data_IF_239211016197
#
_entry.id   IF_239211016197
#
_cell.length_a   1.000
_cell.length_b   1.000
_cell.length_c   1.000
_cell.angle_alpha   90.00
_cell.angle_beta   90.00
_cell.angle_gamma   90.00
#
_symmetry.space_group_name_H-M   'P 1'
#
loop_
_entity.id
_entity.type
_entity.pdbx_description
1 polymer ?
#
# COMPACT_ATOMS: atom_id res chain seq x y z
N UNK A 1 27.51 6.40 1.28
CA UNK A 1 27.09 4.73 0.14
C UNK A 1 26.12 4.08 0.20
N UNK A 2 24.71 5.02 -0.19
CA UNK A 2 23.41 4.71 -0.41
C UNK A 2 22.59 4.46 -1.72
N UNK A 3 23.56 4.74 -2.83
CA UNK A 3 23.02 4.51 -4.01
C UNK A 3 22.76 3.69 -4.78
N UNK A 4 22.78 2.36 -3.95
CA UNK A 4 22.49 0.84 -4.44
C UNK A 4 21.49 0.42 -4.38
N UNK A 5 20.44 1.78 -3.96
CA UNK A 5 19.12 0.77 -3.91
C UNK A 5 18.12 1.99 -4.73
N UNK A 6 18.67 2.86 -4.83
CA UNK A 6 18.51 3.64 -6.24
C UNK A 6 18.31 3.14 -7.38
N UNK A 7 19.13 2.65 -7.49
CA UNK A 7 19.73 1.92 -8.80
C UNK A 7 18.82 0.61 -9.06
N UNK A 8 18.26 0.07 -8.47
CA UNK A 8 17.11 -1.08 -8.50
C UNK A 8 16.15 -0.58 -9.44
N UNK A 9 15.20 0.52 -8.85
CA UNK A 9 14.21 1.27 -9.50
C UNK A 9 14.51 1.42 -11.01
N UNK A 10 15.46 2.26 -11.35
CA UNK A 10 15.96 2.51 -12.58
C UNK A 10 15.96 1.28 -13.05
N UNK A 11 16.97 0.40 -12.74
CA UNK A 11 17.37 -0.72 -13.62
C UNK A 11 15.97 -1.50 -13.82
N UNK A 12 15.19 -1.34 -13.16
CA UNK A 12 13.74 -1.84 -13.11
C UNK A 12 13.14 -1.39 -14.76
N UNK A 13 12.95 -0.03 -14.36
CA UNK A 13 12.25 0.99 -16.04
C UNK A 13 13.05 0.71 -16.83
N UNK A 14 14.57 0.48 -16.92
CA UNK A 14 15.58 0.63 -17.84
C UNK A 14 15.48 -1.17 -18.53
N UNK A 15 14.95 -2.36 -17.69
CA UNK A 15 15.05 -3.36 -18.31
C UNK A 15 13.30 -3.70 -19.01
N UNK A 16 12.55 -2.56 -18.80
CA UNK A 16 11.52 -2.98 -19.16
C UNK A 16 11.58 -2.27 -20.12
N UNK A 17 12.12 -1.28 -20.78
CA UNK A 17 12.78 -0.59 -22.03
C UNK A 17 13.55 -1.35 -23.21
N UNK A 18 14.85 -1.82 -22.49
CA UNK A 18 15.46 -2.86 -23.53
C UNK A 18 14.79 -4.31 -23.28
N UNK A 19 13.84 -4.59 -23.21
CA UNK A 19 12.66 -5.24 -24.11
C UNK A 19 11.95 -5.52 -24.64
N UNK A 20 11.57 -4.05 -25.70
CA UNK A 20 11.01 -3.21 -27.51
C UNK A 20 11.61 -3.22 -28.04
N UNK A 21 11.89 -4.00 -29.17
CA UNK A 21 12.86 -4.44 -30.26
C UNK A 21 12.70 -3.22 -31.39
N UNK A 22 13.66 -3.17 -31.73
CA UNK A 22 13.65 -1.93 -32.63
C UNK A 22 12.74 -1.96 -34.67
N UNK A 23 12.05 -2.86 -33.89
CA UNK A 23 11.43 -3.25 -34.86
C UNK A 23 9.72 -2.74 -35.38
N UNK A 24 9.67 -1.72 -34.79
CA UNK A 24 8.41 -1.22 -33.85
C UNK A 24 7.65 -0.37 -34.54
N UNK A 25 8.66 0.40 -35.48
CA UNK A 25 8.63 1.75 -35.75
C UNK A 25 7.83 2.20 -36.96
N UNK A 26 7.08 1.25 -37.47
CA UNK A 26 5.85 1.78 -38.54
C UNK A 26 4.74 1.46 -37.79
N UNK A 27 4.10 2.33 -37.12
CA UNK A 27 2.73 3.13 -37.23
C UNK A 27 2.43 4.27 -36.71
N UNK A 28 2.13 5.33 -37.55
CA UNK A 28 1.78 6.43 -37.69
C UNK A 28 0.41 6.49 -36.99
N UNK A 29 0.15 7.09 -36.11
CA UNK A 29 -1.04 8.05 -35.15
C UNK A 29 -1.97 6.77 -34.67
N UNK A 30 -1.42 5.48 -33.84
CA UNK A 30 -1.42 4.59 -32.84
C UNK A 30 -1.02 5.34 -31.42
N UNK A 31 -2.01 5.98 -30.59
CA UNK A 31 -2.24 6.78 -29.12
C UNK A 31 -1.24 5.76 -28.20
N UNK A 32 -1.27 4.37 -28.25
CA UNK A 32 -0.21 3.47 -27.82
C UNK A 32 1.20 3.46 -28.14
N UNK A 33 1.37 3.98 -29.32
CA UNK A 33 3.12 3.99 -30.16
C UNK A 33 3.38 5.48 -29.10
N UNK A 34 2.41 6.01 -29.50
CA UNK A 34 2.93 7.70 -28.83
C UNK A 34 3.43 8.03 -27.66
N UNK A 35 2.49 6.75 -26.60
CA UNK A 35 2.38 7.28 -25.33
C UNK A 35 3.80 6.08 -24.74
N UNK A 36 4.37 5.47 -25.67
CA UNK A 36 5.61 4.10 -25.39
C UNK A 36 6.91 5.04 -25.54
N UNK A 37 6.48 5.81 -26.65
CA UNK A 37 7.77 6.96 -27.10
C UNK A 37 7.85 8.13 -26.03
N UNK A 38 6.70 8.67 -25.33
CA UNK A 38 6.99 9.68 -24.88
C UNK A 38 7.31 8.72 -22.94
N UNK A 39 6.94 7.49 -23.18
CA UNK A 39 7.94 6.80 -21.83
C UNK A 39 9.33 6.64 -21.74
N UNK A 40 9.76 5.95 -23.18
CA UNK A 40 11.20 5.90 -23.07
C UNK A 40 12.21 7.34 -23.09
N UNK A 41 11.67 8.60 -23.71
CA UNK A 41 12.33 9.44 -23.75
C UNK A 41 11.76 9.60 -22.19
N UNK A 42 11.53 9.76 -21.37
CA UNK A 42 11.45 10.46 -19.67
C UNK A 42 12.16 9.17 -19.21
N UNK A 43 12.67 8.04 -19.37
CA UNK A 43 13.32 6.86 -18.77
C UNK A 43 15.10 7.08 -19.18
N UNK A 44 15.43 7.58 -20.43
CA UNK A 44 16.40 8.35 -21.09
C UNK A 44 16.62 9.72 -19.99
N UNK A 45 16.10 10.68 -20.43
CA UNK A 45 16.08 11.68 -19.06
C UNK A 45 16.44 11.12 -17.98
N UNK A 46 16.03 10.19 -17.37
CA UNK A 46 16.30 9.95 -15.89
C UNK A 46 17.79 9.31 -15.84
N UNK A 47 18.13 8.62 -16.97
CA UNK A 47 19.47 8.35 -16.73
C UNK A 47 20.68 8.97 -16.89
N UNK A 48 20.02 10.01 -18.15
CA UNK A 48 20.83 11.03 -18.22
C UNK A 48 21.32 12.25 -16.61
N UNK A 49 20.18 12.36 -15.84
CA UNK A 49 19.97 13.25 -14.68
C UNK A 49 20.99 12.33 -13.60
N UNK A 50 21.02 10.75 -14.02
CA UNK A 50 21.43 10.05 -12.52
C UNK A 50 22.95 10.24 -12.80
N UNK A 51 23.05 10.14 -13.84
CA UNK A 51 25.00 9.94 -14.57
C UNK A 51 25.45 11.09 -14.07
N UNK A 52 24.73 12.74 -14.32
CA UNK A 52 25.83 13.56 -14.03
C UNK A 52 25.33 13.94 -12.64
N UNK A 53 24.40 13.04 -11.76
CA UNK A 53 24.30 13.66 -10.36
C UNK A 53 25.29 12.85 -9.61
N UNK A 54 25.71 11.30 -10.19
CA UNK A 54 27.00 10.53 -9.89
C UNK A 54 28.74 11.21 -10.06
N UNK A 55 28.36 12.19 -10.66
CA UNK A 55 30.17 12.80 -11.02
C UNK A 55 29.88 14.47 -10.24
N UNK A 56 28.83 14.70 -9.61
CA UNK A 56 28.27 16.09 -9.80
C UNK A 56 28.90 16.43 -7.99
N UNK A 57 29.66 17.67 -7.78
CA UNK A 57 30.37 18.13 -6.72
C UNK A 57 29.83 19.82 -6.37
N UNK A 58 29.65 20.08 -5.22
CA UNK A 58 29.46 21.47 -4.71
C UNK A 58 27.91 22.58 -5.10
N UNK A 59 27.95 23.23 -5.41
CA UNK A 59 26.84 23.54 -5.60
C UNK A 59 25.31 23.18 -6.84
N UNK A 60 26.49 22.01 -7.24
CA UNK A 60 25.38 21.48 -8.67
C UNK A 60 24.47 20.46 -8.31
N UNK A 61 25.10 19.42 -6.73
CA UNK A 61 24.34 18.58 -6.38
C UNK A 61 23.06 18.74 -5.89
N UNK A 62 22.26 20.34 -5.09
CA UNK A 62 21.65 20.06 -5.01
C UNK A 62 20.53 20.55 -5.77
N UNK A 63 20.68 21.00 -7.35
CA UNK A 63 19.80 21.47 -8.40
C UNK A 63 19.71 20.02 -8.72
N UNK A 64 21.12 19.63 -9.21
CA UNK A 64 20.62 17.97 -9.53
C UNK A 64 19.78 16.98 -9.42
N UNK A 65 19.69 17.09 -7.80
CA UNK A 65 18.83 16.21 -6.78
C UNK A 65 17.35 16.47 -7.55
N UNK A 66 17.14 17.91 -6.97
CA UNK A 66 15.76 18.38 -7.49
C UNK A 66 15.23 17.86 -8.88
N UNK A 67 16.22 18.07 -9.64
CA UNK A 67 16.05 17.99 -11.47
C UNK A 67 15.78 15.94 -11.28
N UNK A 68 16.55 15.31 -10.59
CA UNK A 68 16.29 13.93 -10.86
C UNK A 68 15.24 13.56 -9.62
N UNK A 69 14.62 13.77 -8.97
CA UNK A 69 13.11 13.85 -8.07
C UNK A 69 12.28 14.47 -9.03
N UNK A 70 12.06 15.19 -9.82
CA UNK A 70 11.37 15.69 -11.04
C UNK A 70 11.32 14.99 -11.79
N UNK A 71 12.12 14.61 -12.53
CA UNK A 71 12.53 12.71 -13.60
C UNK A 71 11.81 11.61 -13.05
N UNK A 72 11.96 11.42 -11.86
CA UNK A 72 11.38 10.67 -10.78
C UNK A 72 10.34 10.22 -11.29
N UNK A 73 9.26 11.77 -10.72
CA UNK A 73 8.08 12.07 -10.96
C UNK A 73 7.19 11.84 -12.25
N UNK A 74 8.11 12.19 -12.93
CA UNK A 74 7.43 11.99 -14.51
C UNK A 74 7.88 11.20 -15.33
N UNK A 75 8.38 10.34 -14.66
CA UNK A 75 9.14 8.76 -15.38
C UNK A 75 7.44 7.70 -14.58
N UNK A 76 7.48 7.93 -13.41
CA UNK A 76 6.10 7.23 -12.68
C UNK A 76 5.17 7.42 -13.30
N UNK A 77 4.32 8.92 -13.81
CA UNK A 77 3.36 8.82 -14.25
C UNK A 77 3.04 9.26 -15.77
N UNK A 78 4.70 8.52 -16.80
CA UNK A 78 4.78 8.48 -17.91
C UNK A 78 4.26 6.55 -17.99
N UNK A 79 5.03 6.16 -17.08
CA UNK A 79 4.56 4.31 -16.57
C UNK A 79 3.15 4.76 -16.87
N UNK A 80 2.43 5.15 -15.69
CA UNK A 80 1.10 4.84 -15.33
C UNK A 80 0.04 5.30 -16.79
N UNK A 81 0.36 6.19 -17.63
CA UNK A 81 -0.28 6.35 -18.98
C UNK A 81 0.38 4.85 -19.99
N UNK A 82 1.75 5.04 -19.85
CA UNK A 82 1.89 3.27 -20.67
C UNK A 82 1.13 2.39 -19.92
N UNK A 83 1.03 2.33 -18.64
CA UNK A 83 0.35 1.00 -18.70
C UNK A 83 -1.10 1.29 -19.01
N UNK A 84 -1.58 2.01 -18.72
CA UNK A 84 -3.09 2.30 -19.08
C UNK A 84 -3.41 2.18 -20.98
N UNK A 85 -2.70 2.58 -21.48
CA UNK A 85 -2.58 1.95 -23.31
C UNK A 85 -2.03 1.13 -23.26
N UNK A 86 -1.35 0.24 -22.71
CA UNK A 86 -1.02 -1.18 -22.72
C UNK A 86 -2.65 -1.80 -22.30
N UNK A 87 -3.00 -1.36 -21.30
CA UNK A 87 -4.73 -2.19 -20.87
C UNK A 87 -5.34 -2.03 -21.79
N UNK A 88 -5.70 -0.96 -22.68
CA UNK A 88 -7.01 -0.39 -23.51
C UNK A 88 -6.58 -0.89 -25.10
N UNK A 89 -5.08 -1.05 -25.63
CA UNK A 89 -4.86 -2.20 -26.35
C UNK A 89 -4.82 -3.31 -26.49
N UNK A 90 -5.11 -3.79 -25.28
CA UNK A 90 -5.10 -5.21 -24.92
C UNK A 90 -6.46 -5.79 -25.10
N UNK A 91 -7.67 -4.68 -24.13
CA UNK A 91 -8.78 -4.83 -24.12
C UNK A 91 -9.82 -4.78 -25.29
N UNK A 92 -9.23 -3.84 -26.34
CA UNK A 92 -9.94 -3.56 -27.92
C UNK A 92 -9.21 -4.41 -28.67
N UNK A 93 -8.40 -5.20 -28.30
CA UNK A 93 -7.77 -5.94 -29.68
C UNK A 93 -6.85 -5.67 -30.31
N UNK A 94 -6.24 -4.26 -30.17
CA UNK A 94 -5.33 -3.35 -31.46
C UNK A 94 -4.52 -4.08 -32.18
N UNK A 95 -3.54 -3.67 -32.82
CA UNK A 95 -2.88 -3.98 -33.74
C UNK A 95 -1.48 -4.60 -32.73
N UNK A 96 -1.15 -3.34 -32.03
CA UNK A 96 -0.40 -3.86 -30.92
C UNK A 96 -0.41 -4.94 -29.94
N UNK A 97 -1.22 -5.45 -30.05
CA UNK A 97 -1.77 -6.52 -28.78
C UNK A 97 -0.94 -7.42 -27.94
N UNK A 98 -0.40 -7.98 -28.92
CA UNK A 98 0.88 -8.45 -28.58
C UNK A 98 2.25 -8.03 -27.54
N UNK A 99 2.36 -6.95 -28.32
CA UNK A 99 3.46 -5.83 -27.47
C UNK A 99 3.12 -5.22 -25.86
N UNK A 100 1.58 -4.87 -26.45
CA UNK A 100 0.88 -4.01 -24.72
C UNK A 100 0.63 -5.67 -23.95
N UNK A 101 0.72 -7.25 -24.50
CA UNK A 101 0.57 -7.92 -23.37
C UNK A 101 1.97 -8.21 -22.89
N UNK A 102 3.00 -8.74 -23.50
CA UNK A 102 4.14 -8.81 -23.11
C UNK A 102 5.00 -7.39 -21.57
N UNK A 103 3.92 -6.36 -22.41
CA UNK A 103 4.79 -5.07 -21.50
C UNK A 103 4.19 -5.48 -20.33
N UNK A 104 2.85 -5.77 -20.01
CA UNK A 104 1.75 -5.71 -19.01
C UNK A 104 2.45 -7.21 -18.28
N UNK A 105 2.58 -8.06 -18.85
CA UNK A 105 3.02 -9.58 -17.86
C UNK A 105 4.46 -9.06 -17.24
N UNK A 106 5.28 -8.26 -17.93
CA UNK A 106 6.49 -7.78 -16.82
C UNK A 106 6.18 -6.91 -15.92
N UNK A 107 5.14 -6.38 -16.05
CA UNK A 107 4.73 -5.45 -15.47
C UNK A 107 4.26 -5.87 -13.72
N UNK A 108 3.47 -6.62 -14.02
CA UNK A 108 2.78 -7.25 -12.91
C UNK A 108 3.67 -7.47 -11.68
N UNK A 109 5.03 -8.10 -11.93
CA UNK A 109 5.86 -8.15 -10.85
C UNK A 109 5.80 -6.69 -10.11
N UNK A 110 6.49 -5.84 -10.85
CA UNK A 110 6.56 -4.18 -10.24
C UNK A 110 5.40 -3.99 -9.68
N UNK A 111 4.23 -4.31 -10.24
CA UNK A 111 2.79 -3.33 -9.62
C UNK A 111 2.53 -4.63 -8.01
N UNK A 112 3.05 -5.60 -7.88
CA UNK A 112 3.25 -6.51 -6.64
C UNK A 112 4.30 -5.83 -5.63
N UNK A 113 5.36 -5.74 -6.16
CA UNK A 113 6.31 -4.94 -4.97
C UNK A 113 6.22 -3.58 -4.94
N UNK A 114 5.26 -2.79 -5.64
CA UNK A 114 4.26 -1.24 -5.00
C UNK A 114 3.59 -1.58 -4.64
N UNK A 115 3.06 -2.70 -3.82
CA UNK A 115 1.51 -2.78 -3.41
C UNK A 115 0.32 -2.26 -4.41
N UNK A 116 0.59 -2.25 -5.37
CA UNK A 116 -0.63 -1.47 -5.98
C UNK A 116 -1.40 -3.52 -6.57
N UNK A 117 -1.93 -3.70 -5.73
CA UNK A 117 -2.43 -5.43 -6.20
C UNK A 117 -3.96 -5.73 -6.41
N UNK A 118 -4.35 -4.55 -6.59
CA UNK A 118 -5.79 -4.05 -7.39
C UNK A 118 -5.36 -3.83 -8.80
N UNK A 119 -4.63 -3.30 -8.93
CA UNK A 119 -4.27 -3.55 -10.42
C UNK A 119 -3.68 -4.50 -11.38
N UNK A 120 -2.53 -5.06 -10.22
CA UNK A 120 -2.47 -6.36 -10.96
C UNK A 120 -3.12 -7.35 -10.77
N UNK A 121 -3.95 -7.57 -10.39
CA UNK A 121 -5.31 -8.50 -10.23
C UNK A 121 -6.33 -8.11 -11.37
N UNK A 122 -6.82 -7.14 -12.02
CA UNK A 122 -6.78 -6.71 -12.90
C UNK A 122 -6.17 -7.18 -14.26
N UNK A 123 -5.05 -6.44 -14.29
CA UNK A 123 -4.21 -6.59 -15.92
C UNK A 123 -4.02 -8.02 -15.81
N UNK A 124 -3.88 -8.76 -14.43
CA UNK A 124 -3.49 -10.63 -14.73
C UNK A 124 -4.96 -11.06 -14.90
N UNK A 125 -5.95 -11.10 -14.90
CA UNK A 125 -7.14 -11.04 -15.20
C UNK A 125 -7.76 -10.70 -16.43
N UNK A 126 -6.68 -9.41 -17.02
CA UNK A 126 -7.21 -9.10 -18.71
C UNK A 126 -6.15 -9.80 -19.34
N UNK A 127 -4.96 -10.47 -19.34
CA UNK A 127 -3.70 -11.00 -19.45
C UNK A 127 -4.39 -12.74 -19.80
N UNK A 128 -5.04 -13.00 -18.81
CA UNK A 128 -5.47 -15.03 -18.92
C UNK A 128 -7.03 -14.54 -19.74
N UNK A 129 -7.53 -13.63 -19.82
CA UNK A 129 -8.58 -13.66 -20.71
C UNK A 129 -8.60 -13.36 -22.64
N UNK A 130 -7.55 -12.74 -22.59
CA UNK A 130 -6.56 -12.58 -23.57
C UNK A 130 -5.62 -14.08 -24.29
N UNK A 131 -5.61 -15.23 -23.19
CA UNK A 131 -4.47 -16.13 -24.03
C UNK A 131 -3.57 -16.74 -23.27
N UNK A 132 -3.11 -15.47 -22.47
CA UNK A 132 -1.57 -15.14 -21.95
C UNK A 132 -2.46 -15.58 -20.12
N UNK A 133 -1.89 -17.11 -20.20
CA UNK A 133 -2.37 -17.96 -18.69
C UNK A 133 -1.14 -18.36 -18.22
N UNK A 134 0.39 -17.98 -19.15
CA UNK A 134 1.38 -19.09 -18.44
C UNK A 134 1.04 -18.72 -17.00
N UNK A 135 2.41 -19.71 -16.24
CA UNK A 135 2.69 -19.58 -14.77
C UNK A 135 3.17 -18.90 -14.02
N UNK A 136 3.88 -17.63 -14.39
CA UNK A 136 3.83 -16.31 -14.16
C UNK A 136 2.29 -15.21 -14.02
N UNK A 137 1.73 -15.29 -14.98
CA UNK A 137 0.99 -14.37 -14.63
C UNK A 137 -0.11 -14.89 -13.95
N UNK A 138 -0.15 -16.73 -14.04
CA UNK A 138 -1.40 -17.16 -12.95
C UNK A 138 -1.32 -17.11 -11.44
N UNK A 139 0.54 -17.16 -11.23
CA UNK A 139 1.14 -16.49 -9.95
C UNK A 139 0.72 -15.42 -9.58
N UNK A 140 1.11 -14.42 -10.38
CA UNK A 140 0.98 -12.73 -9.70
C UNK A 140 -0.04 -12.65 -9.32
N UNK A 141 -1.02 -12.80 -10.32
CA UNK A 141 -2.84 -12.69 -10.20
C UNK A 141 -3.26 -13.32 -9.04
N UNK A 142 -2.94 -14.57 -8.91
CA UNK A 142 -3.22 -15.30 -7.28
C UNK A 142 -2.70 -14.57 -5.97
N UNK A 143 -1.26 -14.17 -6.66
CA UNK A 143 -0.94 -13.52 -5.10
C UNK A 143 -1.52 -11.73 -4.87
N UNK A 144 -1.91 -11.44 -6.26
CA UNK A 144 -2.75 -10.22 -6.02
C UNK A 144 -4.07 -10.40 -5.62
N UNK A 145 -4.73 -11.32 -5.91
CA UNK A 145 -6.19 -11.71 -5.40
C UNK A 145 -5.79 -12.06 -4.08
N UNK A 146 -4.62 -12.85 -3.44
CA UNK A 146 -4.66 -13.13 -1.49
C UNK A 146 -4.71 -11.76 -0.92
N UNK A 147 -4.02 -10.95 -1.69
CA UNK A 147 -3.46 -9.54 -1.05
C UNK A 147 -4.72 -8.59 -0.62
N UNK A 148 -5.60 -9.11 -1.83
CA UNK A 148 -7.05 -8.22 -2.29
C UNK A 148 -8.26 -8.58 -1.20
N UNK A 149 -8.49 -9.70 -0.43
CA UNK A 149 -8.90 -10.65 -0.04
C UNK A 149 -9.59 -11.38 -1.23
N UNK A 150 -10.24 -11.06 -2.56
CA UNK A 150 -10.10 -12.46 -3.14
C UNK A 150 -10.30 -13.60 -2.56
N UNK A 151 -9.58 -14.22 -1.56
CA UNK A 151 -9.10 -15.93 -1.76
C UNK A 151 -9.57 -16.82 -2.56
N UNK A 152 -11.21 -17.16 -2.74
CA UNK A 152 -11.01 -18.28 -3.71
C UNK A 152 -10.18 -18.05 -5.37
N UNK A 153 -10.41 -16.86 -5.77
CA UNK A 153 -10.27 -16.45 -6.95
C UNK A 153 -8.03 -16.89 -6.72
N UNK A 154 -7.97 -16.45 -5.07
CA UNK A 154 -6.18 -16.90 -5.26
C UNK A 154 -6.07 -17.88 -5.38
N UNK A 155 -6.65 -19.18 -4.61
CA UNK A 155 -6.78 -20.70 -4.60
C UNK A 155 -7.00 -20.67 -6.05
N UNK A 156 -8.15 -20.72 -6.93
CA UNK A 156 -7.82 -20.94 -7.79
C UNK A 156 -6.47 -21.00 -8.94
N UNK A 157 -6.20 -19.88 -8.81
CA UNK A 157 -5.10 -19.22 -9.85
C UNK A 157 -3.72 -19.33 -9.20
N UNK A 158 -3.57 -19.96 -8.08
CA UNK A 158 -2.22 -20.65 -7.23
C UNK A 158 -2.10 -21.75 -7.82
N UNK A 159 -3.10 -22.78 -8.33
CA UNK A 159 -3.07 -24.17 -7.82
C UNK A 159 -2.91 -24.33 -9.67
N UNK A 160 -3.35 -23.71 -10.35
CA UNK A 160 -3.27 -23.57 -12.07
C UNK A 160 -2.28 -23.16 -12.16
N UNK A 161 -1.65 -22.56 -11.25
CA UNK A 161 0.27 -21.84 -11.59
C UNK A 161 0.92 -23.30 -10.74
N UNK A 162 1.12 -23.73 -9.92
CA UNK A 162 1.29 -24.91 -9.28
C UNK A 162 1.06 -26.26 -10.33
N UNK A 163 0.45 -26.28 -10.92
CA UNK A 163 0.12 -27.70 -12.03
C UNK A 163 0.56 -27.26 -13.44
N UNK A 164 1.17 -26.15 -13.44
CA UNK A 164 1.96 -26.07 -14.79
C UNK A 164 3.70 -25.99 -14.01
N UNK A 165 4.30 -25.50 -13.30
CA UNK A 165 5.60 -25.34 -12.42
C UNK A 165 5.19 -25.17 -10.81
N UNK A 166 6.48 -25.32 -10.13
CA UNK A 166 6.12 -25.23 -8.63
C UNK A 166 6.17 -23.92 -8.12
N UNK A 167 5.68 -23.07 -7.52
CA UNK A 167 5.15 -21.83 -7.21
C UNK A 167 6.37 -20.92 -6.31
N UNK A 168 6.80 -19.99 -6.53
CA UNK A 168 7.50 -19.08 -5.83
C UNK A 168 7.45 -18.83 -4.59
N UNK A 169 8.33 -18.98 -3.51
CA UNK A 169 8.35 -18.97 -1.75
C UNK A 169 7.07 -18.33 -1.37
N UNK A 170 6.93 -17.28 -1.88
CA UNK A 170 5.22 -16.10 -1.72
C UNK A 170 4.43 -16.90 -1.83
N UNK A 171 4.23 -17.55 -3.35
CA UNK A 171 3.21 -18.23 -3.85
C UNK A 171 2.40 -19.28 -3.44
N UNK A 172 3.77 -19.82 -2.72
CA UNK A 172 3.50 -21.27 -1.86
C UNK A 172 2.67 -21.01 -0.90
N UNK A 173 3.44 -20.34 0.38
CA UNK A 173 3.26 -20.15 1.66
C UNK A 173 1.97 -18.98 1.69
N UNK A 174 1.37 -18.61 0.55
CA UNK A 174 -0.24 -17.55 0.54
C UNK A 174 -0.70 -18.92 0.32
N UNK A 175 -0.58 -19.86 -0.78
CA UNK A 175 -1.67 -21.13 -0.52
C UNK A 175 -1.67 -22.04 0.59
N UNK A 176 -0.49 -22.33 0.94
CA UNK A 176 -0.69 -22.66 2.55
C UNK A 176 -1.57 -22.12 3.43
N UNK A 177 -1.63 -20.68 3.44
CA UNK A 177 -2.65 -19.74 4.73
C UNK A 177 -3.61 -19.75 3.85
N UNK A 178 -3.93 -20.26 2.84
CA UNK A 178 -5.25 -19.57 2.21
C UNK A 178 -6.75 -20.00 3.43
N UNK A 179 -6.45 -21.66 3.54
CA UNK A 179 -7.70 -22.13 4.33
C UNK A 179 -8.45 -21.17 5.97
N UNK A 180 -7.27 -20.77 6.26
CA UNK A 180 -7.38 -19.71 7.60
C UNK A 180 -7.72 -18.48 7.57
N UNK A 181 -7.25 -17.93 6.57
CA UNK A 181 -7.16 -16.50 5.89
C UNK A 181 -9.02 -16.60 5.16
N UNK A 182 -9.80 -17.79 4.65
CA UNK A 182 -10.74 -17.56 4.14
C UNK A 182 -11.61 -17.65 5.32
N UNK A 183 -11.62 -18.89 6.17
CA UNK A 183 -12.47 -18.60 7.24
C UNK A 183 -12.30 -18.01 7.81
N UNK A 184 -11.54 -16.95 8.38
CA UNK A 184 -11.54 -15.68 8.97
C UNK A 184 -12.13 -14.23 8.18
N UNK A 185 -11.72 -14.53 6.99
CA UNK A 185 -12.49 -13.41 5.92
C UNK A 185 -14.39 -13.64 5.61
N UNK A 186 -14.80 -14.64 5.97
CA UNK A 186 -15.82 -14.98 5.86
C UNK A 186 -16.30 -14.93 7.07
N UNK A 187 -16.03 -14.51 8.42
CA UNK A 187 -16.36 -14.02 9.51
C UNK A 187 -16.56 -12.42 9.16
N UNK A 188 -15.35 -11.88 8.82
CA UNK A 188 -15.30 -10.71 8.92
C UNK A 188 -16.45 -9.98 7.38
N UNK A 189 -16.75 -10.73 6.50
CA UNK A 189 -17.44 -10.47 5.65
C UNK A 189 -19.32 -10.46 6.18
N UNK A 190 -19.44 -11.44 7.29
CA UNK A 190 -20.45 -11.06 8.35
C UNK A 190 -20.33 -10.08 9.08
N UNK A 191 -19.44 -9.46 9.89
CA UNK A 191 -19.36 -8.18 10.34
C UNK A 191 -19.81 -7.65 9.55
N UNK A 192 -19.10 -7.09 8.38
CA UNK A 192 -19.11 -5.74 7.44
C UNK A 192 -20.69 -5.70 6.95
N UNK A 193 -21.45 -6.63 6.56
CA UNK A 193 -22.82 -6.96 6.13
C UNK A 193 -23.47 -6.55 7.39
N UNK A 194 -23.20 -6.25 8.26
CA UNK A 194 -24.37 -5.69 9.66
C UNK A 194 -23.90 -4.12 9.78
N UNK A 195 -22.87 -3.93 9.87
CA UNK A 195 -22.07 -2.72 9.77
C UNK A 195 -22.71 -1.75 8.70
N UNK A 196 -22.66 -2.51 7.61
CA UNK A 196 -23.46 -1.65 6.13
C UNK A 196 -24.78 -1.30 6.36
N UNK A 197 -25.63 -2.63 6.92
CA UNK A 197 -26.64 -2.09 7.11
C UNK A 197 -26.99 -1.48 8.01
N UNK A 198 -26.28 -1.21 9.45
CA UNK A 198 -26.47 0.04 10.30
C UNK A 198 -26.37 1.54 9.85
N UNK A 199 -24.67 1.45 9.16
CA UNK A 199 -24.34 2.48 8.52
C UNK A 199 -24.03 3.75 9.41
N UNK A 200 -23.92 3.63 10.37
CA UNK A 200 -23.71 4.33 11.33
C UNK A 200 -22.68 4.71 12.50
N UNK A 201 -21.35 3.78 11.98
CA UNK A 201 -19.80 3.96 12.02
C UNK A 201 -19.52 5.25 12.00
N UNK A 202 -18.07 5.41 12.77
CA UNK A 202 -17.87 6.76 12.32
C UNK A 202 -16.93 6.74 11.04
N UNK A 203 -16.75 8.01 10.72
CA UNK A 203 -15.25 8.08 9.41
C UNK A 203 -14.80 9.13 9.91
N UNK A 204 -13.41 9.26 9.43
CA UNK A 204 -12.76 10.27 9.14
C UNK A 204 -11.84 10.11 7.77
N UNK A 205 -11.56 11.40 7.53
CA UNK A 205 -10.91 11.78 6.12
C UNK A 205 -9.14 12.47 6.59
N UNK A 206 -8.42 11.72 6.05
CA UNK A 206 -7.22 12.07 6.26
C UNK A 206 -6.63 12.43 4.67
N UNK A 207 -6.52 13.66 4.42
CA UNK A 207 -5.86 14.56 2.89
C UNK A 207 -4.18 14.43 3.44
N UNK A 208 -3.82 13.36 2.59
CA UNK A 208 -2.47 13.35 2.56
C UNK A 208 -1.71 13.92 1.19
N UNK A 209 -0.20 13.88 1.22
CA UNK A 209 0.25 14.03 0.12
C UNK A 209 0.15 13.37 -1.30
N UNK A 210 -0.31 12.34 -1.21
CA UNK A 210 -0.64 11.61 -2.17
C UNK A 210 -2.36 11.31 -2.96
N UNK A 211 -2.75 11.96 -1.85
CA UNK A 211 -4.69 11.68 -1.98
C UNK A 211 -4.97 11.78 -0.55
N UNK A 212 -6.75 11.62 -0.59
CA UNK A 212 -7.31 11.30 -0.06
C UNK A 212 -7.20 9.95 0.78
N UNK A 213 -7.71 9.56 2.08
CA UNK A 213 -7.82 7.83 2.88
C UNK A 213 -8.93 8.29 3.23
N UNK A 214 -9.77 8.13 3.32
CA UNK A 214 -11.04 7.37 4.18
C UNK A 214 -11.29 5.88 4.98
N UNK A 215 -11.59 6.89 6.16
CA UNK A 215 -11.59 5.42 7.19
C UNK A 215 -12.70 5.25 8.01
N UNK A 216 -13.61 3.98 8.14
CA UNK A 216 -14.32 3.65 8.70
C UNK A 216 -13.76 3.23 10.32
N UNK A 217 -14.44 3.76 11.49
CA UNK A 217 -13.99 3.21 12.69
C UNK A 217 -14.87 2.32 13.18
N UNK A 218 -14.05 1.53 13.98
CA UNK A 218 -14.82 -0.15 14.67
C UNK A 218 -15.17 0.70 16.11
N UNK A 219 -16.27 1.54 16.30
CA UNK A 219 -16.22 1.50 17.59
C UNK A 219 -16.92 0.56 18.42
N UNK A 220 -17.77 -0.26 17.63
CA UNK A 220 -18.32 -1.44 18.98
C UNK A 220 -17.18 -2.44 19.58
N UNK A 221 -16.16 -2.29 18.59
CA UNK A 221 -15.17 -3.31 19.03
C UNK A 221 -14.06 -2.85 19.61
N UNK A 222 -13.64 -1.52 19.86
CA UNK A 222 -12.41 -0.62 20.21
C UNK A 222 -13.24 0.57 20.41
N UNK A 223 -13.86 0.74 21.44
CA UNK A 223 -14.52 2.40 21.59
C UNK A 223 -13.25 3.15 22.20
N UNK A 224 -12.54 2.76 23.18
CA UNK A 224 -11.10 3.92 24.06
C UNK A 224 -10.63 4.16 22.96
N UNK A 225 -9.97 3.12 21.76
CA UNK A 225 -9.20 3.37 20.41
C UNK A 225 -9.72 4.53 19.59
N UNK A 226 -11.22 4.09 19.10
CA UNK A 226 -11.82 4.88 18.20
C UNK A 226 -11.98 6.96 19.19
N UNK A 227 -12.36 6.54 20.34
CA UNK A 227 -12.60 7.67 21.32
C UNK A 227 -11.30 8.79 21.01
N UNK A 228 -10.43 8.46 21.47
CA UNK A 228 -8.77 8.53 21.54
C UNK A 228 -8.54 9.48 19.69
N UNK A 229 -8.80 8.58 18.88
CA UNK A 229 -8.46 8.49 17.66
C UNK A 229 -8.95 9.80 17.02
N UNK A 230 -10.29 10.03 17.46
CA UNK A 230 -11.34 11.09 16.87
C UNK A 230 -11.24 12.33 17.97
N UNK A 231 -10.38 12.27 19.23
CA UNK A 231 -10.66 13.46 19.78
C UNK A 231 -9.54 14.08 19.11
N UNK A 232 -8.04 12.98 18.68
CA UNK A 232 -6.78 13.56 18.43
C UNK A 232 -6.73 14.10 17.10
N UNK A 233 -7.84 13.99 16.03
CA UNK A 233 -8.29 14.80 15.20
C UNK A 233 -8.85 15.48 15.14
N UNK A 234 -10.25 15.76 15.68
CA UNK A 234 -10.65 17.30 16.02
C UNK A 234 -9.94 18.46 16.88
N UNK A 235 -8.98 17.83 17.85
CA UNK A 235 -7.59 18.82 18.09
C UNK A 235 -6.30 18.91 17.12
N UNK A 236 -6.76 18.69 15.51
CA UNK A 236 -5.52 18.71 14.57
C UNK A 236 -4.57 17.89 15.01
N UNK A 237 -4.02 17.14 15.74
CA UNK A 237 -3.28 16.72 17.04
C UNK A 237 -1.87 15.72 15.17
N UNK A 238 -3.08 15.43 14.01
CA UNK A 238 -2.13 14.60 13.10
C UNK A 238 -2.00 15.58 12.18
N UNK A 239 -2.20 16.82 11.49
CA UNK A 239 -2.33 17.83 10.94
C UNK A 239 -0.57 18.23 10.63
N UNK A 240 -0.23 17.94 9.45
CA UNK A 240 1.23 18.24 9.06
C UNK A 240 2.20 16.53 9.43
N UNK A 241 1.14 15.73 9.96
CA UNK A 241 2.25 14.80 10.49
C UNK A 241 3.19 13.74 9.37
N UNK A 242 3.73 12.84 9.83
CA UNK A 242 4.62 12.34 8.60
C UNK A 242 4.27 10.42 9.00
N UNK A 243 4.19 9.92 7.33
CA UNK A 243 4.36 8.76 7.50
C UNK A 243 5.69 7.77 7.74
N UNK A 244 6.19 8.28 8.87
CA UNK A 244 7.90 7.79 9.08
C UNK A 244 8.43 6.47 9.02
N UNK A 245 7.38 5.53 8.80
CA UNK A 245 7.39 3.93 8.68
C UNK A 245 6.60 3.28 7.91
N UNK A 246 7.13 3.29 6.07
CA UNK A 246 6.69 2.32 5.29
C UNK A 246 6.74 1.02 4.70
N UNK A 247 6.65 0.49 4.93
CA UNK A 247 7.22 -0.88 4.98
C UNK A 247 6.57 -1.91 3.22
N UNK A 248 6.88 -2.38 2.43
CA UNK A 248 6.53 -3.07 1.21
C UNK A 248 5.39 -4.63 1.91
N UNK A 249 4.53 -4.55 1.54
CA UNK A 249 3.75 -5.61 1.77
C UNK A 249 3.41 -5.89 3.45
N UNK A 250 3.33 -4.74 4.57
CA UNK A 250 3.48 -4.65 5.80
C UNK A 250 2.31 -3.82 6.11
N UNK A 251 3.15 -2.35 6.25
CA UNK A 251 2.37 -1.56 7.22
C UNK A 251 2.83 0.05 6.31
N UNK A 252 1.76 0.77 6.86
CA UNK A 252 2.06 2.33 6.50
C UNK A 252 1.96 2.82 7.86
N UNK A 253 3.03 3.47 8.26
CA UNK A 253 2.88 3.72 9.91
C UNK A 253 3.13 5.49 10.03
N UNK A 254 2.15 6.03 10.55
CA UNK A 254 2.30 7.30 10.96
C UNK A 254 1.50 7.89 12.69
N UNK A 255 1.25 9.29 12.49
CA UNK A 255 1.04 9.72 13.86
C UNK A 255 1.87 10.02 15.05
N UNK A 256 2.95 10.21 14.67
CA UNK A 256 4.37 10.26 15.76
C UNK A 256 4.54 11.99 15.44
N UNK A 257 4.10 12.50 16.33
CA UNK A 257 4.41 14.16 16.29
C UNK A 257 5.74 14.80 16.33
N UNK A 258 6.61 13.40 16.32
CA UNK A 258 8.24 13.84 15.84
C UNK A 258 8.75 13.75 14.84
N UNK A 259 7.87 12.69 14.47
CA UNK A 259 8.32 11.86 12.84
C UNK A 259 9.23 10.97 12.53
N UNK A 260 9.97 10.43 13.83
CA UNK A 260 10.79 9.54 13.91
C UNK A 260 10.32 8.05 14.79
N UNK A 261 9.22 8.08 15.05
CA UNK A 261 8.18 6.48 15.74
C UNK A 261 8.39 6.85 17.74
N UNK A 262 9.13 7.99 17.60
CA UNK A 262 9.43 7.89 19.61
C UNK A 262 8.33 8.94 20.31
N UNK A 263 7.41 9.75 19.32
CA UNK A 263 6.65 10.46 20.08
C UNK A 263 5.30 9.99 20.23
N UNK A 264 4.02 10.87 21.14
CA UNK A 264 3.16 10.25 20.91
C UNK A 264 2.34 11.39 22.10
N UNK A 265 0.60 11.21 22.35
CA UNK A 265 -0.01 12.28 23.08
C UNK A 265 0.08 12.62 24.40
N UNK A 266 1.16 12.35 24.99
CA UNK A 266 1.71 12.90 26.37
C UNK A 266 0.68 11.53 26.90
N UNK A 267 0.26 10.69 26.93
CA UNK A 267 -0.53 9.69 27.81
C UNK A 267 -0.49 8.49 26.50
N UNK A 268 -0.93 7.31 27.23
CA UNK A 268 -1.24 5.98 26.72
C UNK A 268 -2.45 5.55 26.81
N UNK A 269 -3.01 4.65 26.10
CA UNK A 269 -3.99 4.11 26.25
C UNK A 269 -4.20 2.59 26.50
N UNK A 270 -5.13 1.47 26.87
CA UNK A 270 -5.90 0.56 27.03
C UNK A 270 -5.69 -0.13 25.27
N UNK A 271 -5.40 -1.41 25.75
CA UNK A 271 -5.05 -2.23 24.12
C UNK A 271 -6.52 -2.87 24.62
N UNK A 272 -7.02 -3.04 23.13
CA UNK A 272 -8.42 -3.26 23.37
C UNK A 272 -8.96 -4.71 22.09
N UNK A 273 -7.49 -5.56 22.20
CA UNK A 273 -7.35 -6.71 21.16
C UNK A 273 -6.96 -8.03 22.38
N UNK A 274 -7.02 -7.75 23.71
CA UNK A 274 -6.40 -9.18 24.62
C UNK A 274 -7.69 -9.95 24.99
N UNK A 275 -8.85 -9.47 23.87
CA UNK A 275 -10.29 -10.42 24.46
C UNK A 275 -10.34 -11.29 23.13
N UNK A 276 -11.26 -12.23 23.31
CA UNK A 276 -11.58 -12.89 21.82
C UNK A 276 -12.38 -12.25 20.90
N UNK A 277 -12.50 -10.97 20.73
CA UNK A 277 -13.56 -9.86 20.46
C UNK A 277 -13.16 -9.11 19.62
N UNK A 278 -11.93 -9.36 18.90
CA UNK A 278 -10.73 -8.48 18.64
C UNK A 278 -11.26 -8.73 16.78
N UNK A 279 -10.82 -7.49 16.26
CA UNK A 279 -11.02 -7.64 14.75
C UNK A 279 -9.39 -7.76 13.94
N UNK A 280 -9.59 -8.54 13.10
CA UNK A 280 -8.33 -8.83 12.05
C UNK A 280 -7.71 -8.18 11.09
N UNK A 281 -5.99 -8.32 11.32
CA UNK A 281 -5.21 -7.31 10.34
C UNK A 281 -5.81 -7.85 8.54
N UNK A 282 -7.06 -7.24 7.81
CA UNK A 282 -7.14 -7.74 6.65
C UNK A 282 -6.34 -6.49 5.78
N UNK A 283 -6.02 -6.64 5.19
CA UNK A 283 -5.45 -5.50 3.92
C UNK A 283 -6.53 -4.55 3.97
N UNK A 284 -6.29 -3.20 4.31
CA UNK A 284 -6.52 -1.69 4.58
C UNK A 284 -7.29 -1.59 5.94
N UNK A 285 -6.76 -2.43 6.73
CA UNK A 285 -7.32 -2.51 8.30
C UNK A 285 -6.55 -0.91 8.79
N UNK A 286 -7.00 -0.29 9.51
CA UNK A 286 -6.39 0.58 10.63
C UNK A 286 -6.38 0.21 12.45
N UNK A 287 -4.75 0.00 12.27
CA UNK A 287 -4.62 -0.54 13.75
C UNK A 287 -3.31 0.35 14.38
N UNK A 288 -3.99 0.27 16.09
CA UNK A 288 -2.89 1.24 16.69
C UNK A 288 -1.49 0.70 17.11
N UNK A 289 -0.51 1.48 17.00
CA UNK A 289 1.11 1.08 16.96
C UNK A 289 1.29 1.35 18.51
N UNK A 290 2.39 0.17 19.07
CA UNK A 290 2.44 0.60 20.42
C UNK A 290 3.74 -0.12 20.57
N UNK A 291 4.52 -0.40 21.87
CA UNK A 291 5.73 -0.62 22.29
C UNK A 291 5.51 -2.35 22.70
N UNK A 292 6.61 -2.98 22.83
CA UNK A 292 6.06 -4.32 23.77
C UNK A 292 4.99 -4.36 24.46
N UNK A 293 4.61 -3.42 25.14
CA UNK A 293 4.08 -3.21 26.43
C UNK A 293 2.25 -2.89 25.53
N UNK A 294 1.55 -3.86 26.09
CA UNK A 294 0.18 -4.03 25.44
C UNK A 294 -0.42 -2.93 25.52
N UNK A 295 -0.71 -1.91 26.84
CA UNK A 295 -1.14 -0.44 27.27
C UNK A 295 -0.23 0.45 26.89
N UNK A 296 0.33 0.46 25.44
CA UNK A 296 1.14 1.46 25.08
C UNK A 296 0.95 2.68 24.07
N UNK A 297 -0.34 1.91 23.42
CA UNK A 297 -0.72 2.74 22.07
C UNK A 297 -1.22 4.51 22.87
N UNK A 298 -1.06 5.11 21.80
CA UNK A 298 -1.48 6.83 22.24
C UNK A 298 -1.63 7.16 20.99
N UNK A 299 -0.98 7.86 20.25
CA UNK A 299 -1.34 8.71 18.54
C UNK A 299 -0.95 7.46 17.25
N UNK A 300 0.30 7.19 17.41
CA UNK A 300 0.57 6.36 16.60
C UNK A 300 -0.40 5.36 15.74
N UNK A 301 -0.47 5.02 14.81
CA UNK A 301 -1.20 3.91 13.59
C UNK A 301 -0.37 3.49 12.83
N UNK A 302 -1.32 2.28 12.02
CA UNK A 302 -0.87 1.94 10.51
C UNK A 302 -1.50 1.48 10.01
N UNK A 303 -1.48 1.75 8.79
CA UNK A 303 -2.35 0.71 7.50
C UNK A 303 -1.83 -0.92 7.49
N UNK A 304 -2.71 -1.64 7.31
CA UNK A 304 -2.44 -2.88 6.81
C UNK A 304 -1.90 -2.74 5.47
N UNK A 305 -1.01 -2.83 4.26
CA UNK A 305 -0.60 -2.75 3.31
C UNK A 305 -1.19 -4.18 2.56
N UNK A 306 -1.43 -4.98 2.99
CA UNK A 306 -1.32 -6.54 3.27
C UNK A 306 -1.91 -7.30 4.19
N UNK A 307 -2.72 -8.41 4.17
CA UNK A 307 -3.25 -9.28 5.30
C UNK A 307 -1.99 -9.52 5.94
N UNK A 308 -2.33 -9.56 7.54
CA UNK A 308 -1.29 -9.47 8.58
C UNK A 308 -1.66 -10.57 9.99
N UNK A 309 -2.07 -11.53 9.66
CA UNK A 309 -2.47 -12.47 10.81
C UNK A 309 -1.61 -12.77 11.46
N UNK A 310 -0.41 -12.60 11.63
CA UNK A 310 0.52 -12.08 12.65
C UNK A 310 0.32 -11.42 13.50
N UNK A 311 0.00 -10.20 13.53
CA UNK A 311 -0.46 -9.40 14.56
C UNK A 311 -1.96 -9.29 14.71
N UNK A 312 -2.61 -10.44 14.37
CA UNK A 312 -3.87 -10.91 15.16
C UNK A 312 -4.29 -10.83 16.48
N UNK A 313 -4.38 -10.53 17.38
CA UNK A 313 -4.64 -10.47 18.83
C UNK A 313 -3.27 -9.63 19.89
N UNK A 314 -2.54 -9.09 18.91
CA UNK A 314 -1.29 -8.19 19.02
C UNK A 314 -1.49 -6.31 19.23
N UNK A 315 -2.39 -6.17 17.83
CA UNK A 315 -3.17 -4.92 18.04
C UNK A 315 -4.39 -4.76 17.74
N UNK A 316 -5.03 -3.79 18.38
CA UNK A 316 -5.84 -3.30 18.38
C UNK A 316 -6.15 -2.75 16.74
N UNK A 317 -7.02 -3.40 15.73
CA UNK A 317 -7.49 -2.86 15.04
C UNK A 317 -8.95 -2.03 15.25
N UNK A 318 -8.69 -1.13 14.94
CA UNK A 318 -10.00 -0.05 15.33
C UNK A 318 -10.70 0.67 14.05
N UNK A 319 -10.18 0.27 12.59
CA UNK A 319 -10.87 0.30 11.79
C UNK A 319 -10.59 0.19 10.43
N UNK A 320 -11.06 0.36 9.30
CA UNK A 320 -10.70 -0.17 7.76
C UNK A 320 -10.33 1.13 6.50
N UNK A 321 -9.91 1.16 5.87
CA UNK A 321 -10.30 2.28 4.68
C UNK A 321 -10.94 1.69 3.61
N UNK A 322 -12.17 2.65 3.78
CA UNK A 322 -13.43 2.76 2.94
C UNK A 322 -12.72 3.13 1.14
N UNK A 323 -11.70 4.15 1.35
CA UNK A 323 -11.79 5.05 0.02
C UNK A 323 -10.24 5.31 0.11
N UNK A 324 -9.89 5.12 -1.31
CA UNK A 324 -8.10 5.99 -1.21
C UNK A 324 -7.17 4.68 -0.88
N UNK A 325 -7.30 3.43 -1.25
CA UNK A 325 -6.81 2.41 -0.97
C UNK A 325 -5.54 2.22 -2.18
N UNK A 326 -5.55 3.32 -3.07
CA UNK A 326 -4.30 3.32 -4.18
C UNK A 326 -3.07 4.35 -3.80
N UNK A 327 -3.88 5.12 -2.29
CA UNK A 327 -2.80 6.55 -2.08
C UNK A 327 -1.62 5.26 -1.28
N UNK A 328 -2.03 4.08 -0.40
CA UNK A 328 -1.30 4.17 0.28
C UNK A 328 0.04 3.07 -0.45
N UNK A 329 0.25 2.34 -1.52
CA UNK A 329 0.67 2.24 -2.72
C UNK A 329 1.70 3.09 -3.21
N UNK A 330 1.18 4.82 -3.12
CA UNK A 330 1.75 5.51 -4.17
C UNK A 330 3.43 6.47 -2.66
N UNK A 331 2.60 6.01 -1.60
CA UNK A 331 3.76 6.41 -0.41
C UNK A 331 4.87 6.32 -0.70
N UNK A 332 5.80 6.84 -0.05
CA UNK A 332 7.55 7.19 -0.05
C UNK A 332 7.94 6.11 1.04
N UNK A 333 8.55 5.08 0.42
CA UNK A 333 9.03 3.49 1.22
C UNK A 333 10.01 4.08 1.69
N UNK A 334 9.99 3.82 3.72
CA UNK A 334 10.69 4.17 4.52
C UNK A 334 10.80 3.34 5.34
N UNK A 335 11.74 2.25 5.82
CA UNK A 335 12.17 1.27 7.20
C UNK A 335 11.99 2.22 8.59
N UNK A 336 12.26 3.65 8.82
CA UNK A 336 12.24 3.89 9.72
C UNK A 336 13.49 3.83 10.55
N UNK A 337 14.52 3.51 10.18
CA UNK A 337 16.41 2.86 10.15
C UNK A 337 16.86 4.03 9.53
N UNK A 338 16.96 3.88 8.44
CA UNK A 338 17.66 5.03 7.51
C UNK A 338 17.30 5.88 6.98
N UNK A 339 18.01 6.94 7.11
CA UNK A 339 17.10 8.09 6.45
C UNK A 339 17.24 7.94 4.81
N UNK A 340 15.85 8.29 4.53
CA UNK A 340 15.40 7.95 3.23
C UNK A 340 15.74 9.24 2.09
N UNK A 341 16.20 8.76 0.91
CA UNK A 341 16.45 9.68 0.03
C UNK A 341 15.75 11.09 -0.16
N UNK A 342 14.11 10.46 -0.57
CA UNK A 342 13.13 11.18 -0.57
C UNK A 342 12.14 12.02 0.96
N UNK A 343 11.63 12.71 0.99
CA UNK A 343 10.96 13.31 2.05
C UNK A 343 10.24 12.12 2.50
N UNK A 344 9.14 11.80 3.90
CA UNK A 344 8.47 11.30 3.78
C UNK A 344 6.92 12.18 3.33
N UNK A 345 5.88 11.38 3.09
CA UNK A 345 4.50 11.70 2.89
C UNK A 345 4.28 12.39 3.94
N UNK A 346 2.97 13.05 3.55
CA UNK A 346 2.73 13.51 4.78
C UNK A 346 1.00 13.44 4.83
N UNK A 347 0.16 13.44 5.88
CA UNK A 347 -1.13 13.94 6.72
C UNK A 347 -0.84 15.20 6.50
N UNK A 348 -1.70 15.55 5.63
CA UNK A 348 -2.10 17.13 5.13
C UNK A 348 -2.85 17.75 6.27
N UNK A 349 -3.86 17.09 6.38
CA UNK A 349 -5.18 17.24 7.36
C UNK A 349 -6.07 16.29 7.31
N UNK A 350 -6.23 15.39 9.10
CA UNK A 350 -7.33 14.91 9.11
C UNK A 350 -8.79 15.80 9.77
N UNK A 351 -10.07 15.18 9.14
CA UNK A 351 -11.28 15.77 9.36
C UNK A 351 -11.78 14.44 9.58
N UNK A 352 -12.60 14.79 10.79
CA UNK A 352 -14.29 14.00 10.98
C UNK A 352 -15.56 14.43 9.87
N UNK A 353 -15.54 13.39 9.36
CA UNK A 353 -17.13 13.40 8.37
C UNK A 353 -18.31 12.61 9.05
N UNK A 354 -18.47 11.67 9.89
CA UNK A 354 -19.02 11.44 10.76
C UNK A 354 -19.02 10.68 12.13
N UNK A 355 -19.65 11.51 13.10
CA UNK A 355 -19.37 10.18 14.42
C UNK A 355 -21.40 10.07 14.76
N UNK A 356 -20.66 8.91 15.67
CA UNK A 356 -22.30 8.97 16.72
C UNK A 356 -22.87 10.10 17.65
N UNK A 357 -23.99 9.68 18.15
CA UNK A 357 -24.56 11.39 18.99
C UNK A 357 -23.94 11.10 20.36
N UNK A 358 -22.38 11.09 20.66
CA UNK A 358 -21.92 11.48 21.77
C UNK A 358 -20.49 12.47 21.68
N UNK A 359 -20.16 12.28 22.93
CA UNK A 359 -18.89 12.92 23.12
C UNK A 359 -17.44 11.57 22.78
N UNK A 360 -16.47 12.06 22.10
CA UNK A 360 -15.65 11.81 21.46
C UNK A 360 -14.40 12.01 22.57
N UNK A 361 -13.83 10.98 23.56
CA UNK A 361 -12.19 10.83 24.42
C UNK A 361 -11.76 9.98 24.66
N UNK A 362 -10.32 10.68 25.12
CA UNK A 362 -9.59 9.34 25.39
C UNK A 362 -9.77 9.50 26.91
N UNK A 363 -8.94 7.86 26.57
CA UNK A 363 -9.13 7.81 28.23
C UNK A 363 -8.09 7.18 28.42
N UNK A 364 -7.02 7.86 29.32
CA UNK A 364 -5.62 7.39 29.56
C UNK A 364 -5.54 5.82 31.04
N UNK A 365 -4.51 4.99 29.84
CA UNK A 365 -4.50 4.15 30.81
C UNK A 365 -3.50 4.37 32.14
N UNK A 366 -4.64 3.84 33.23
CA UNK A 366 -3.78 4.20 34.76
C UNK A 366 -3.34 2.82 35.09
N UNK A 367 -1.80 2.52 35.33
CA UNK A 367 -1.75 1.04 35.40
C UNK A 367 -1.90 0.95 36.54
N UNK A 368 -3.12 -0.84 37.11
CA UNK A 368 -3.55 -0.39 38.30
C UNK A 368 -2.02 -1.49 39.29
N UNK A 369 -1.74 -0.49 40.01
CA UNK A 369 -0.57 -0.81 40.99
C UNK A 369 -1.17 -2.30 41.71
N UNK A 370 -0.50 -3.35 41.53
CA UNK A 370 -1.06 -4.60 42.54
C UNK A 370 -0.95 -4.31 43.53
N UNK A 371 -2.31 -4.27 44.13
CA UNK A 371 -2.24 -4.53 45.75
C UNK A 371 -1.75 -5.51 45.78
N UNK A 372 -0.29 -5.45 46.56
CA UNK A 372 0.14 -6.43 47.01
C UNK A 372 -0.62 -7.05 48.39
N UNK A 373 -1.05 -8.20 48.78
CA UNK A 373 -1.56 -8.87 49.54
C UNK A 373 -1.25 -9.07 50.49
N UNK A 374 -0.55 -7.84 51.26
CA UNK A 374 -0.17 -7.96 53.08
C UNK A 374 -1.66 -9.28 53.78
#
# INVERSE_FOLDING_TARGET
MNFLRFGLFVGFLACIAGSLTADDTKAMANPYAGVLDAWKAEIENLQHIRDRLAVAVGEDVPRLQKGYMQAVADGKSSLQNFTAAAEDELEQGGENKKQAANFLRERLGGLLDADDFERALRIGQLLMANGYDDRKVQEATGIAAGMTNHLQQAREYLEQADQKEPLSTIGRKLLTTLPEMEAAWKEEQQIRGAEQRADDLPRVRLSTSQGDVVVELFENEAPQTVGNFVELVDQKFYDGSDFHRVIPHRVAQGGCPNGDGTGGPGYSIRCECLGDDYRRHFRGSLSMARTADPHTGGSQFFFCMAPLGDLDGQYTVFGRIIEGMDVLAKLQRQDGKTKAPLPADRILKATVERKRDHEYRSTPYVPQLEREST
#
